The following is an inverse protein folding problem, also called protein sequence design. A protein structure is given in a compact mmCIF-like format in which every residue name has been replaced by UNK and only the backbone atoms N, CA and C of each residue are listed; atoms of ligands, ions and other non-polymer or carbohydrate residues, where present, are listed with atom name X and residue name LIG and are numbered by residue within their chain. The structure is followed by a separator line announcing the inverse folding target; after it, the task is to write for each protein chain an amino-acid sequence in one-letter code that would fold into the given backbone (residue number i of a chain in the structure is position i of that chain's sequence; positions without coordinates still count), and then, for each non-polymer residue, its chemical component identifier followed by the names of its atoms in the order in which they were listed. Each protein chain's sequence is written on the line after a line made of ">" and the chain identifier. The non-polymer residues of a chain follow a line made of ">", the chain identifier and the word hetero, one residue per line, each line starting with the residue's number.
data_IF_218864291268
#
_entry.id   IF_218864291268
#
_cell.length_a   1.000
_cell.length_b   1.000
_cell.length_c   1.000
_cell.angle_alpha   90.00
_cell.angle_beta   90.00
_cell.angle_gamma   90.00
#
_symmetry.space_group_name_H-M   'P 1'
#
loop_
_entity.id
_entity.type
_entity.pdbx_description
1 polymer ?
#
# COMPACT_ATOMS: atom_id res chain seq x y z
N UNK A 1 -7.64 15.95 5.49
CA UNK A 1 -8.33 15.46 5.64
C UNK A 1 -8.82 14.69 5.06
N UNK A 2 -9.48 14.78 3.23
CA UNK A 2 -9.77 13.81 2.45
C UNK A 2 -9.33 12.89 2.01
N UNK A 3 -7.83 12.90 2.04
CA UNK A 3 -6.98 11.28 1.81
C UNK A 3 -6.98 10.54 3.45
N UNK A 4 -7.10 11.16 4.26
CA UNK A 4 -7.24 10.23 5.27
C UNK A 4 -8.51 9.74 5.35
N UNK A 5 -9.75 10.24 4.98
CA UNK A 5 -11.30 9.41 5.15
C UNK A 5 -11.14 8.69 4.38
N UNK A 6 -10.75 8.65 2.96
CA UNK A 6 -10.39 7.55 1.80
C UNK A 6 -9.63 6.27 2.51
N UNK A 7 -8.68 6.68 3.34
CA UNK A 7 -7.79 5.83 3.62
C UNK A 7 -8.80 4.76 4.66
N UNK A 8 -9.18 5.25 5.68
CA UNK A 8 -10.21 4.91 6.81
C UNK A 8 -11.03 4.09 6.26
N UNK A 9 -11.99 4.73 4.91
CA UNK A 9 -12.57 3.91 3.92
C UNK A 9 -12.28 2.67 3.64
N UNK A 10 -10.98 2.82 3.13
CA UNK A 10 -10.50 1.58 2.70
C UNK A 10 -9.78 0.67 3.26
N UNK A 11 -9.54 0.88 4.65
CA UNK A 11 -9.14 -0.44 5.62
C UNK A 11 -10.71 -1.43 5.75
N UNK A 12 -11.60 -0.47 6.19
CA UNK A 12 -13.37 -0.76 5.97
C UNK A 12 -13.52 -1.80 5.21
N UNK A 13 -13.28 -2.01 3.72
CA UNK A 13 -13.11 -2.09 2.59
C UNK A 13 -12.75 -3.37 2.51
N UNK A 14 -10.86 -3.30 2.49
CA UNK A 14 -10.28 -4.56 3.07
C UNK A 14 -10.19 -5.51 4.07
N UNK A 15 -10.66 -4.71 5.49
CA UNK A 15 -10.76 -5.62 6.56
C UNK A 15 -11.90 -6.78 6.42
N UNK A 16 -11.53 -8.32 6.30
CA UNK A 16 -12.55 -8.99 6.31
C UNK A 16 -13.16 -9.39 7.55
N UNK A 17 -14.42 -10.11 7.57
CA UNK A 17 -15.56 -10.44 8.06
C UNK A 17 -16.53 -9.63 8.80
N UNK A 18 -17.21 -10.19 9.74
CA UNK A 18 -18.54 -10.11 10.42
C UNK A 18 -18.94 -8.98 11.02
N UNK A 19 -17.32 -8.85 12.00
CA UNK A 19 -17.00 -7.08 12.45
C UNK A 19 -16.11 -6.63 12.47
N UNK A 20 -16.76 -5.49 12.13
CA UNK A 20 -16.07 -4.55 11.33
C UNK A 20 -16.51 -3.00 12.50
N UNK A 21 -15.10 -2.42 12.85
CA UNK A 21 -15.28 -1.46 14.01
C UNK A 21 -16.01 -0.21 13.13
N UNK A 22 -16.73 1.12 14.37
CA UNK A 22 -17.21 1.94 13.30
C UNK A 22 -16.69 2.57 12.30
N UNK A 23 -16.78 3.19 11.27
CA UNK A 23 -15.97 4.19 10.33
C UNK A 23 -15.38 4.88 12.05
N UNK A 24 -15.71 6.09 12.20
CA UNK A 24 -14.95 6.89 13.34
C UNK A 24 -13.73 6.00 14.48
N UNK A 25 -14.14 4.79 14.79
CA UNK A 25 -13.30 3.81 15.35
C UNK A 25 -11.80 3.78 14.55
N UNK A 26 -12.01 3.51 12.90
CA UNK A 26 -10.90 3.06 12.00
C UNK A 26 -10.44 4.25 11.66
N UNK A 27 -11.20 5.50 11.81
CA UNK A 27 -10.72 6.62 11.65
C UNK A 27 -9.64 7.05 12.57
N UNK A 28 -9.79 6.80 13.93
CA UNK A 28 -9.12 7.34 15.22
C UNK A 28 -7.61 6.30 15.23
N UNK A 29 -7.69 5.01 15.04
CA UNK A 29 -6.47 4.39 14.47
C UNK A 29 -5.71 4.29 13.65
N UNK A 30 -6.54 5.21 12.22
CA UNK A 30 -5.27 5.29 10.73
C UNK A 30 -4.95 6.59 11.56
N UNK A 31 -5.31 7.58 12.37
CA UNK A 31 -4.42 8.65 12.46
C UNK A 31 -3.98 7.92 13.27
N UNK A 32 -3.48 7.63 14.80
CA UNK A 32 -2.52 7.54 15.28
C UNK A 32 -1.59 6.38 14.94
N UNK A 33 -1.55 5.84 13.63
CA UNK A 33 -0.51 4.92 13.04
C UNK A 33 -0.03 6.25 11.94
N UNK A 34 -0.44 7.28 11.29
CA UNK A 34 0.06 8.15 10.69
C UNK A 34 0.62 9.03 11.76
N UNK A 35 0.44 9.26 12.67
CA UNK A 35 1.00 10.32 13.56
C UNK A 35 2.38 9.71 14.24
N UNK A 36 1.98 7.90 14.31
CA UNK A 36 3.58 7.42 14.97
C UNK A 36 4.26 6.83 13.87
N UNK A 37 4.01 7.00 12.60
CA UNK A 37 4.72 6.52 11.45
C UNK A 37 5.53 7.70 11.49
N UNK A 38 5.11 8.95 11.61
CA UNK A 38 5.98 10.39 11.18
C UNK A 38 6.84 10.84 12.25
N UNK A 39 6.33 10.59 13.44
CA UNK A 39 6.78 10.88 14.73
C UNK A 39 7.98 10.15 15.09
N UNK A 40 8.14 8.82 14.84
CA UNK A 40 8.80 7.92 15.63
C UNK A 40 10.00 7.59 14.65
N UNK A 41 11.26 8.00 14.73
CA UNK A 41 12.07 6.81 14.06
C UNK A 41 12.00 5.34 14.11
N UNK A 42 11.93 5.36 12.64
CA UNK A 42 11.37 3.50 12.43
C UNK A 42 10.35 3.16 12.73
N UNK A 43 9.36 4.67 12.58
CA UNK A 43 8.03 4.45 12.77
C UNK A 43 6.91 3.64 11.88
N UNK A 44 7.78 3.30 10.57
CA UNK A 44 6.91 2.46 9.83
C UNK A 44 6.66 0.80 10.82
N UNK A 45 7.63 0.02 11.00
CA UNK A 45 7.40 -0.81 12.06
C UNK A 45 6.62 -0.52 13.15
N UNK A 46 6.80 0.48 14.15
CA UNK A 46 6.30 0.73 14.90
C UNK A 46 4.29 1.20 14.91
N UNK A 47 4.55 1.81 13.86
CA UNK A 47 2.83 2.36 13.46
C UNK A 47 2.22 0.91 12.91
N UNK A 48 2.81 0.00 12.54
CA UNK A 48 1.97 -1.33 12.09
C UNK A 48 2.03 -2.10 14.02
N UNK A 49 2.87 -2.36 14.35
CA UNK A 49 2.46 -3.02 15.73
C UNK A 49 1.32 -2.27 16.47
N UNK A 50 1.24 -0.82 16.37
CA UNK A 50 0.29 -0.31 17.20
C UNK A 50 -1.09 -0.23 16.35
N UNK A 51 -1.56 -0.48 15.25
CA UNK A 51 -2.09 -0.29 14.69
C UNK A 51 -3.00 -1.64 14.40
N UNK A 52 -2.09 -3.24 14.69
CA UNK A 52 -1.91 -4.17 14.88
C UNK A 52 -3.27 -4.41 16.30
N UNK A 53 -2.52 -4.08 17.00
CA UNK A 53 -2.89 -3.74 18.25
C UNK A 53 -4.46 -2.96 18.51
N UNK A 54 -4.27 -1.72 18.21
CA UNK A 54 -5.56 -0.92 18.13
C UNK A 54 -6.69 -2.16 17.46
N UNK A 55 -6.57 -2.41 16.37
CA UNK A 55 -7.63 -3.10 15.55
C UNK A 55 -7.74 -4.55 16.63
N UNK A 56 -7.45 -5.18 17.02
CA UNK A 56 -7.42 -6.13 17.59
C UNK A 56 -8.66 -6.20 18.87
N UNK A 57 -7.93 -4.78 19.49
CA UNK A 57 -8.92 -4.20 20.85
C UNK A 57 -9.83 -3.83 20.30
N UNK A 58 -9.92 -3.18 19.23
CA UNK A 58 -11.40 -3.22 18.47
C UNK A 58 -12.20 -4.24 18.15
N UNK A 59 -11.84 -5.55 18.78
CA UNK A 59 -12.77 -6.53 18.58
C UNK A 59 -12.28 -7.33 17.14
N UNK A 60 -11.44 -7.24 16.28
CA UNK A 60 -11.23 -7.47 15.22
C UNK A 60 -10.16 -8.72 15.47
N UNK A 61 -10.50 -9.68 14.86
CA UNK A 61 -9.56 -11.32 14.96
C UNK A 61 -8.14 -10.29 14.54
N UNK A 62 -7.24 -10.96 15.34
CA UNK A 62 -5.57 -10.48 15.29
C UNK A 62 -5.44 -11.42 13.47
N UNK A 63 -5.41 -12.21 13.67
CA UNK A 63 -5.48 -12.70 11.70
C UNK A 63 -6.07 -11.72 10.46
N UNK A 64 -7.32 -11.40 10.54
CA UNK A 64 -7.89 -10.22 10.27
C UNK A 64 -6.90 -9.15 10.09
N UNK A 65 -6.50 -9.01 11.08
CA UNK A 65 -6.11 -7.41 11.15
C UNK A 65 -4.56 -7.53 10.67
N UNK A 66 -4.05 -8.26 10.75
CA UNK A 66 -2.90 -8.63 9.85
C UNK A 66 -3.11 -8.68 8.53
N UNK A 67 -3.63 -9.68 7.82
CA UNK A 67 -4.09 -9.18 6.67
C UNK A 67 -4.52 -8.40 6.06
N UNK A 68 -5.53 -7.69 7.04
CA UNK A 68 -6.27 -6.18 6.02
C UNK A 68 -4.77 -4.95 6.24
N UNK A 69 -3.83 -5.13 6.77
CA UNK A 69 -2.81 -4.54 7.17
C UNK A 69 -2.16 -4.54 5.96
N UNK A 70 -1.56 -6.15 5.64
CA UNK A 70 -0.45 -6.28 4.56
C UNK A 70 -0.99 -6.18 3.29
N UNK A 71 -2.55 -6.30 3.00
CA UNK A 71 -3.21 -5.88 1.36
C UNK A 71 -3.28 -4.61 1.38
N UNK A 72 -3.91 -3.87 2.32
CA UNK A 72 -3.47 -2.35 2.22
C UNK A 72 -2.15 -1.45 2.11
N UNK A 73 -1.30 -1.87 2.24
CA UNK A 73 0.24 -1.73 2.23
C UNK A 73 0.57 -2.28 0.84
N UNK A 74 0.29 -3.27 0.31
CA UNK A 74 0.51 -3.82 -0.89
C UNK A 74 0.20 -3.35 -2.37
N UNK A 75 -1.55 -2.86 -2.20
CA UNK A 75 -2.19 -2.97 -2.68
C UNK A 75 -2.17 -1.29 -2.92
N UNK A 76 -1.95 -0.22 -1.62
CA UNK A 76 -1.65 1.21 -2.08
C UNK A 76 -0.35 1.17 -2.64
N UNK A 77 0.65 0.60 -2.17
CA UNK A 77 1.83 0.62 -3.19
C UNK A 77 1.88 0.52 -4.47
N UNK A 78 1.04 -0.51 -5.24
CA UNK A 78 0.87 -1.27 -6.30
C UNK A 78 -0.08 0.60 -6.68
N UNK A 79 -1.10 0.68 -6.47
CA UNK A 79 -1.39 2.50 -6.95
C UNK A 79 -0.61 2.87 -6.58
N UNK A 80 0.59 3.51 -6.03
CA UNK A 80 1.19 4.61 -6.12
C UNK A 80 2.43 4.09 -7.61
N UNK A 81 2.93 3.05 -7.54
CA UNK A 81 3.16 2.83 -9.09
C UNK A 81 3.07 3.02 -9.74
N UNK A 82 1.23 2.50 -10.05
CA UNK A 82 0.92 2.70 -11.39
C UNK A 82 0.66 4.36 -11.53
N UNK A 83 0.25 5.24 -10.31
CA UNK A 83 0.60 6.37 -10.33
C UNK A 83 1.78 7.34 -10.83
N UNK A 84 3.28 7.04 -10.26
CA UNK A 84 4.37 6.58 -10.78
C UNK A 84 4.27 6.07 -12.57
N UNK A 85 3.91 5.02 -12.81
CA UNK A 85 3.83 5.11 -14.08
C UNK A 85 3.29 6.18 -15.34
N UNK A 86 1.99 6.50 -14.30
CA UNK A 86 1.20 7.46 -15.49
C UNK A 86 1.82 9.21 -15.75
N UNK A 87 2.40 9.41 -14.32
CA UNK A 87 3.72 10.68 -13.81
C UNK A 87 4.76 10.10 -15.31
N UNK A 88 5.18 9.44 -15.14
CA UNK A 88 6.42 9.04 -16.13
C UNK A 88 5.74 9.50 -17.70
N UNK A 89 4.94 8.79 -17.82
CA UNK A 89 4.21 8.73 -19.15
C UNK A 89 3.51 10.15 -19.38
N UNK A 90 3.22 10.78 -18.92
CA UNK A 90 2.85 12.38 -19.15
C UNK A 90 3.89 13.33 -19.51
N UNK A 91 5.13 13.09 -18.49
CA UNK A 91 5.91 13.81 -18.52
C UNK A 91 7.00 13.50 -19.80
N UNK A 92 7.05 12.34 -20.49
CA UNK A 92 7.80 11.57 -21.52
C UNK A 92 8.01 13.06 -23.03
N UNK A 93 6.96 14.03 -23.22
CA UNK A 93 6.58 15.08 -23.95
C UNK A 93 7.26 16.23 -23.37
N UNK A 94 7.45 16.77 -22.03
CA UNK A 94 7.74 17.73 -22.02
C UNK A 94 9.36 17.63 -21.12
N UNK A 95 9.74 17.15 -20.64
CA UNK A 95 10.95 16.66 -19.80
C UNK A 95 12.17 16.17 -20.41
N UNK A 96 13.36 16.95 -20.45
CA UNK A 96 14.45 16.74 -21.28
C UNK A 96 14.67 15.03 -20.36
N UNK A 97 15.16 14.47 -21.15
CA UNK A 97 15.10 13.01 -20.21
C UNK A 97 16.78 12.71 -20.12
N UNK A 98 16.14 12.82 -18.69
CA UNK A 98 17.51 13.07 -17.43
C UNK A 98 17.63 11.44 -16.97
N UNK A 99 18.92 11.07 -17.44
CA UNK A 99 19.16 9.56 -17.15
C UNK A 99 18.49 9.06 -15.73
N UNK A 100 18.42 9.87 -14.94
CA UNK A 100 18.11 9.70 -13.00
C UNK A 100 16.57 9.45 -13.27
N UNK A 101 15.74 10.41 -14.00
CA UNK A 101 14.22 9.80 -14.36
C UNK A 101 14.17 8.40 -15.15
N UNK A 102 14.90 8.01 -15.92
CA UNK A 102 15.04 7.09 -16.54
C UNK A 102 15.15 5.85 -15.94
N UNK A 103 15.81 5.95 -14.84
CA UNK A 103 16.69 4.62 -13.79
C UNK A 103 15.38 4.41 -13.05
N UNK A 104 14.68 5.88 -12.62
CA UNK A 104 13.68 5.50 -11.23
C UNK A 104 12.48 5.03 -12.03
N UNK A 105 12.39 5.09 -13.42
CA UNK A 105 11.30 4.57 -14.06
C UNK A 105 11.77 3.06 -14.09
N UNK A 106 12.21 2.61 -14.66
CA UNK A 106 13.16 0.98 -14.44
C UNK A 106 12.75 0.94 -13.20
N UNK A 107 13.31 1.19 -12.11
CA UNK A 107 12.87 0.74 -10.93
C UNK A 107 11.74 0.14 -10.82
N UNK A 108 11.22 1.61 -10.43
CA UNK A 108 9.66 1.14 -10.62
C UNK A 108 8.67 0.19 -11.55
N UNK A 109 8.75 0.24 -12.70
CA UNK A 109 8.27 -1.19 -13.37
C UNK A 109 9.01 -2.38 -13.07
N UNK A 110 10.10 -2.11 -12.84
CA UNK A 110 10.58 -3.48 -11.90
C UNK A 110 9.61 -4.16 -11.12
N UNK A 111 9.81 -3.08 -9.86
CA UNK A 111 8.78 -3.45 -8.43
C UNK A 111 7.63 -3.67 -8.55
N UNK A 112 6.96 -2.47 -10.14
CA UNK A 112 5.60 -2.84 -10.38
C UNK A 112 5.25 -4.78 -10.76
N UNK A 113 6.31 -5.11 -11.67
CA UNK A 113 6.41 -6.57 -12.26
C UNK A 113 6.66 -7.69 -11.53
N UNK A 114 7.64 -7.11 -10.54
CA UNK A 114 7.83 -8.08 -9.29
C UNK A 114 6.62 -8.37 -8.52
N UNK A 115 5.74 -7.24 -8.11
CA UNK A 115 4.29 -7.32 -7.08
C UNK A 115 3.53 -7.89 -7.82
N UNK A 116 3.26 -7.77 -9.43
CA UNK A 116 2.18 -8.74 -10.20
C UNK A 116 2.61 -9.78 -10.33
N UNK A 117 4.00 -10.01 -10.20
CA UNK A 117 4.13 -11.60 -10.49
C UNK A 117 4.53 -12.11 -9.18
N UNK A 118 4.71 -11.67 -7.95
CA UNK A 118 4.55 -12.45 -6.70
C UNK A 118 2.87 -12.55 -6.77
N UNK A 119 1.87 -11.60 -6.87
CA UNK A 119 0.10 -12.05 -6.64
C UNK A 119 -0.37 -13.01 -7.55
N UNK A 120 0.59 -12.90 -8.91
CA UNK A 120 -0.04 -14.01 -9.78
C UNK A 120 0.30 -15.36 -9.07
N UNK A 121 1.90 -15.85 -8.74
CA UNK A 121 2.11 -16.75 -8.38
C UNK A 121 1.66 -17.25 -7.06
N UNK A 122 1.21 -16.32 -6.01
CA UNK A 122 0.00 -16.45 -4.79
C UNK A 122 -1.26 -16.99 -5.40
N UNK A 123 -1.74 -16.52 -6.46
CA UNK A 123 -2.98 -16.76 -7.21
C UNK A 123 -2.85 -18.19 -7.51
N UNK A 124 -1.91 -18.46 -8.58
CA UNK A 124 -1.99 -19.72 -9.56
C UNK A 124 -0.76 -20.62 -8.68
N UNK A 125 -0.38 -20.97 -7.62
CA UNK A 125 0.64 -21.67 -7.44
C UNK A 125 1.31 -21.17 -5.71
N UNK A 126 0.06 -21.29 -4.71
CA UNK A 126 0.32 -21.34 -3.69
C UNK A 126 1.28 -22.42 -2.82
N UNK A 127 1.06 -23.47 -3.16
CA UNK A 127 2.49 -24.13 -2.27
C UNK A 127 3.79 -24.18 -3.10
N UNK A 128 3.94 -23.84 -4.29
CA UNK A 128 5.27 -22.87 -4.55
C UNK A 128 5.83 -21.85 -4.10
N UNK A 129 4.83 -20.65 -3.53
CA UNK A 129 4.78 -19.66 -2.93
C UNK A 129 5.17 -19.59 -1.79
N UNK A 130 4.24 -20.88 -0.72
CA UNK A 130 4.61 -21.27 0.22
C UNK A 130 5.57 -22.27 0.83
N UNK A 131 6.77 -23.13 0.01
CA UNK A 131 7.89 -23.45 -0.47
C UNK A 131 8.92 -22.47 -0.34
N UNK A 132 8.80 -21.77 -1.66
CA UNK A 132 9.91 -20.22 -1.87
C UNK A 132 9.81 -19.03 -0.22
N UNK A 133 9.40 -18.71 0.75
CA UNK A 133 8.92 -18.36 1.46
C UNK A 133 9.26 -18.70 2.82
N UNK A 134 8.78 -20.42 2.59
CA UNK A 134 9.82 -21.02 3.92
C UNK A 134 11.19 -21.68 3.46
N UNK A 135 11.64 -21.11 2.36
CA UNK A 135 12.65 -21.52 2.16
C UNK A 135 13.82 -19.77 2.56
N UNK A 136 12.97 -18.94 1.76
CA UNK A 136 13.92 -17.48 2.36
C UNK A 136 13.61 -17.32 3.76
N UNK A 137 12.55 -17.45 4.38
CA UNK A 137 12.53 -17.42 5.94
C UNK A 137 13.70 -18.27 6.57
N UNK A 138 14.15 -19.36 6.43
CA UNK A 138 14.99 -20.57 7.03
C UNK A 138 16.29 -19.53 6.80
N UNK A 139 16.82 -18.77 5.40
CA UNK A 139 17.79 -18.01 5.32
C UNK A 139 18.04 -17.35 6.47
N UNK A 140 17.22 -16.33 6.24
CA UNK A 140 17.00 -14.75 6.88
C UNK A 140 17.08 -15.25 8.14
N UNK A 141 16.99 -16.41 9.06
CA UNK A 141 17.16 -16.67 10.58
C UNK A 141 16.09 -15.94 11.58
N UNK A 142 15.55 -14.73 11.08
CA UNK A 142 15.07 -13.69 11.77
C UNK A 142 13.98 -14.05 12.02
N UNK A 143 12.77 -14.72 10.60
CA UNK A 143 11.57 -14.91 10.38
C UNK A 143 11.37 -16.26 11.12
N UNK A 144 10.30 -16.89 11.59
CA UNK A 144 9.91 -18.56 12.21
C UNK A 144 9.27 -18.90 10.84
N UNK A 145 9.74 -20.28 10.00
CA UNK A 145 9.03 -20.46 9.20
C UNK A 145 7.60 -20.62 8.68
N UNK A 146 6.98 -21.39 10.23
CA UNK A 146 5.26 -21.07 10.20
C UNK A 146 4.92 -19.60 9.72
N UNK A 147 5.52 -18.58 10.52
CA UNK A 147 4.73 -16.97 10.48
C UNK A 147 5.31 -17.17 8.68
N UNK A 148 5.59 -17.16 7.88
CA UNK A 148 6.22 -16.53 6.65
C UNK A 148 4.40 -17.73 6.12
N UNK A 149 4.55 -19.41 6.17
CA UNK A 149 3.83 -19.91 5.91
C UNK A 149 2.60 -19.32 5.92
N UNK A 150 1.88 -19.01 7.72
CA UNK A 150 0.81 -18.35 7.84
C UNK A 150 0.58 -17.12 7.07
N UNK A 151 1.35 -16.21 6.68
CA UNK A 151 1.28 -14.78 5.94
C UNK A 151 1.34 -14.91 4.64
N UNK A 152 2.15 -16.19 3.92
CA UNK A 152 1.05 -16.07 2.43
C UNK A 152 0.35 -16.74 2.38
N UNK A 153 -0.63 -17.81 3.18
CA UNK A 153 -1.56 -18.51 3.22
C UNK A 153 -2.72 -17.25 3.29
N UNK A 154 -2.32 -16.31 4.23
CA UNK A 154 -2.93 -15.42 4.15
C UNK A 154 -3.70 -14.33 3.75
N UNK A 155 -2.13 -13.89 2.66
CA UNK A 155 -2.18 -13.05 1.26
C UNK A 155 -3.15 -13.69 0.25
N UNK A 156 -2.97 -15.14 -0.14
CA UNK A 156 -3.63 -16.04 -1.07
C UNK A 156 -5.12 -15.49 -0.82
N UNK A 157 -5.51 -16.02 0.54
CA UNK A 157 -6.82 -15.94 0.99
C UNK A 157 -7.34 -14.90 1.08
N UNK A 158 -6.99 -13.38 0.91
CA UNK A 158 -7.69 -12.04 0.44
C UNK A 158 -7.39 -11.45 -0.96
N UNK A 159 -5.84 -12.47 -1.52
CA UNK A 159 -6.23 -12.06 -3.07
C UNK A 159 -7.23 -12.89 -3.85
N UNK A 160 -7.87 -14.38 -3.59
CA UNK A 160 -8.71 -14.76 -3.47
C UNK A 160 -10.58 -14.18 -2.92
N UNK A 161 -10.43 -13.48 -1.73
CA UNK A 161 -11.76 -12.71 -1.91
C UNK A 161 -12.45 -11.68 -2.74
N UNK A 162 -11.05 -10.84 -3.02
CA UNK A 162 -11.19 -9.56 -4.05
C UNK A 162 -11.50 -10.52 -5.28
N UNK A 163 -10.72 -11.69 -5.75
CA UNK A 163 -11.47 -12.16 -7.05
C UNK A 163 -13.01 -12.15 -6.81
N UNK A 164 -13.32 -13.17 -5.63
CA UNK A 164 -15.01 -13.37 -5.81
C UNK A 164 -15.66 -12.05 -5.77
N UNK A 165 -15.43 -11.06 -5.49
CA UNK A 165 -16.10 -9.75 -5.35
C UNK A 165 -15.66 -8.70 -5.75
N UNK A 166 -15.29 -8.25 -7.24
CA UNK A 166 -14.84 -7.42 -8.44
C UNK A 166 -15.13 -5.92 -7.29
N UNK A 167 -16.44 -6.29 -6.82
CA UNK A 167 -17.11 -4.66 -6.59
C UNK A 167 -16.36 -3.30 -5.41
N UNK A 168 -15.82 -4.94 -4.91
CA UNK A 168 -15.05 -5.14 -3.10
C UNK A 168 -13.50 -4.13 -3.79
N UNK A 169 -13.03 -4.44 -5.44
CA UNK A 169 -11.55 -4.69 -5.74
C UNK A 169 -11.96 -3.48 -6.33
N UNK A 170 -13.13 -2.76 -7.00
CA UNK A 170 -12.94 -1.73 -7.74
C UNK A 170 -13.15 -0.46 -6.70
N UNK A 171 -14.23 -0.98 -5.86
CA UNK A 171 -14.05 0.23 -4.57
C UNK A 171 -12.38 0.39 -3.77
N UNK A 172 -11.57 -0.88 -3.61
CA UNK A 172 -10.34 -0.84 -3.15
C UNK A 172 -9.40 -0.03 -4.22
N UNK A 173 -9.71 0.05 -5.37
CA UNK A 173 -8.72 0.31 -5.99
C UNK A 173 -9.19 2.19 -5.98
N UNK A 174 -10.88 2.60 -6.17
CA UNK A 174 -11.00 3.95 -6.15
C UNK A 174 -10.43 4.60 -4.88
N UNK A 175 -10.74 4.26 -4.14
CA UNK A 175 -10.53 4.52 -2.44
C UNK A 175 -8.85 4.65 -2.06
N UNK A 176 -7.92 4.00 -3.12
CA UNK A 176 -6.77 3.92 -2.78
C UNK A 176 -5.75 5.30 -3.98
N UNK A 177 -6.60 5.23 -5.18
CA UNK A 177 -6.72 6.56 -6.09
C UNK A 177 -7.03 7.65 -5.52
N UNK A 178 -8.09 7.73 -4.87
CA UNK A 178 -8.62 8.89 -4.22
C UNK A 178 -7.31 9.22 -3.03
N UNK A 179 -7.22 8.46 -2.30
CA UNK A 179 -6.04 8.36 -0.41
C UNK A 179 -4.73 9.10 -1.54
N UNK A 180 -4.16 8.51 -2.24
CA UNK A 180 -2.79 9.24 -3.32
C UNK A 180 -3.26 10.40 -3.84
N UNK A 181 -4.18 10.87 -4.40
CA UNK A 181 -4.60 11.81 -5.51
C UNK A 181 -5.02 12.73 -4.59
N UNK A 182 -5.22 12.64 -3.30
CA UNK A 182 -5.63 14.02 -2.80
C UNK A 182 -4.20 14.37 -1.76
N UNK A 183 -3.65 13.90 -1.41
CA UNK A 183 -2.29 13.71 -1.23
C UNK A 183 -1.18 14.32 -1.90
N UNK A 184 -1.29 14.06 -3.42
CA UNK A 184 -0.60 14.47 -3.66
C UNK A 184 -1.42 16.14 -4.30
N UNK A 185 -2.43 16.07 -4.68
CA UNK A 185 -3.18 17.31 -4.76
C UNK A 185 -2.92 18.67 -3.47
N UNK A 186 -2.75 18.06 -2.08
CA UNK A 186 -2.46 19.17 -1.16
C UNK A 186 -0.83 19.22 -1.40
N UNK A 187 0.21 18.28 -1.86
CA UNK A 187 1.51 18.92 -2.04
C UNK A 187 1.71 19.55 -3.17
N UNK A 188 1.10 19.96 -4.34
CA UNK A 188 0.75 20.20 -5.35
C UNK A 188 0.31 21.73 -4.74
N UNK A 189 -0.83 22.15 -4.00
CA UNK A 189 -1.25 23.13 -3.72
C UNK A 189 -0.25 24.07 -2.49
N UNK A 190 0.16 23.29 -2.13
CA UNK A 190 1.14 23.92 -1.07
C UNK A 190 2.38 24.47 -1.93
N UNK A 191 3.25 23.63 -2.13
CA UNK A 191 4.05 24.27 -3.83
C UNK A 191 3.45 25.30 -4.54
N UNK A 192 2.51 25.05 -5.35
CA UNK A 192 1.75 26.29 -5.69
C UNK A 192 1.46 27.59 -4.81
N UNK A 193 1.69 27.67 -3.49
CA UNK A 193 1.34 28.86 -2.12
C UNK A 193 2.69 29.23 -2.16
N UNK A 194 3.95 28.68 -2.72
CA UNK A 194 5.23 29.18 -2.79
C UNK A 194 5.60 29.17 -3.66
N UNK A 195 5.06 29.72 -4.76
CA UNK A 195 5.32 30.15 -6.31
C UNK A 195 6.00 28.68 -7.55
N UNK A 196 5.97 27.88 -6.71
CA UNK A 196 6.06 26.72 -7.68
C UNK A 196 4.99 26.20 -8.09
N UNK A 197 4.50 25.91 -9.32
CA UNK A 197 3.74 25.19 -10.17
C UNK A 197 4.44 24.18 -11.01
N UNK A 198 4.03 22.98 -10.62
CA UNK A 198 4.78 21.41 -10.98
C UNK A 198 3.55 21.48 -11.96
N UNK A 199 4.22 21.02 -13.04
CA UNK A 199 3.20 20.21 -14.20
C UNK A 199 2.72 18.91 -13.67
N UNK A 200 1.49 18.66 -14.01
CA UNK A 200 0.85 17.16 -12.84
C UNK A 200 1.72 15.98 -13.64
N UNK A 201 2.67 16.07 -14.44
CA UNK A 201 3.49 14.49 -14.74
C UNK A 201 4.75 14.77 -13.85
N UNK A 202 5.14 15.50 -13.55
CA UNK A 202 6.11 16.35 -12.89
C UNK A 202 5.82 16.32 -10.98
N UNK A 203 4.80 16.72 -10.77
CA UNK A 203 4.70 16.10 -9.50
C UNK A 203 3.42 14.61 -9.14
N UNK A 204 3.67 13.86 -9.93
CA UNK A 204 3.24 12.57 -9.91
C UNK A 204 4.53 11.82 -9.87
N UNK A 205 5.49 12.01 -10.22
CA UNK A 205 6.86 11.63 -10.14
C UNK A 205 7.45 11.68 -9.03
N UNK A 206 7.62 13.13 -8.57
CA UNK A 206 8.38 13.73 -7.45
C UNK A 206 7.59 13.19 -6.00
N UNK A 207 6.56 13.06 -6.12
CA UNK A 207 5.58 12.59 -5.23
C UNK A 207 5.43 10.94 -4.99
N UNK A 208 5.20 10.29 -5.87
CA UNK A 208 5.36 8.87 -5.76
C UNK A 208 7.19 8.38 -5.61
N UNK A 209 7.72 8.44 -6.13
CA UNK A 209 9.21 8.63 -5.77
C UNK A 209 9.87 9.03 -3.99
N UNK A 210 8.84 10.32 -3.19
CA UNK A 210 9.35 10.51 -2.43
C UNK A 210 8.60 9.37 -1.21
N UNK A 211 7.45 8.53 -1.93
CA UNK A 211 6.73 7.92 -0.93
C UNK A 211 6.79 6.14 -1.36
N UNK A 212 8.03 5.94 -2.35
CA UNK A 212 8.42 4.62 -1.90
C UNK A 212 9.63 4.07 -1.72
N UNK A 213 10.49 5.27 -0.73
CA UNK A 213 12.02 5.53 -0.71
C UNK A 213 11.68 5.53 0.86
#
# INVERSE_FOLDING_TARGET
>A
ALSLCCYSALTSVVLPGSVKPRYFTLLRIDLSDLAVNHVVPGGGTTSAALRYELLTRSGVRPQNALSAAMVQVVGANLVLGVLFGVGVLTALGEVRTNRYFVTAGIIVLVLLTLSLAVLSVLDRHLDAAVRVARRTAALVRIIKPESADRFVRTMAAETAMFRRDPRRLVLALVLSVCYWGFDAACLWTFLAAFGHVLGPGELLIAYSLANLV
#
